data_IF_059778525300
#
_entry.id   IF_059778525300
#
_cell.length_a   1.000
_cell.length_b   1.000
_cell.length_c   1.000
_cell.angle_alpha   90.00
_cell.angle_beta   90.00
_cell.angle_gamma   90.00
#
_symmetry.space_group_name_H-M   'P 1'
#
loop_
_entity.id
_entity.type
_entity.pdbx_description
1 polymer ?
#
# COMPACT_ATOMS: atom_id res chain seq x y z
N UNK A 1 -38.84 -31.05 2.08
CA UNK A 1 -37.73 -32.42 2.09
C UNK A 1 -36.47 -31.90 1.22
N UNK A 2 -35.41 -31.72 2.58
CA UNK A 2 -34.14 -31.62 2.37
C UNK A 2 -33.37 -32.89 1.43
N UNK A 3 -33.63 -32.88 0.04
CA UNK A 3 -32.83 -33.86 -0.94
C UNK A 3 -31.21 -34.47 -0.19
N UNK A 4 -30.53 -35.38 -0.24
CA UNK A 4 -29.35 -35.60 0.15
C UNK A 4 -28.34 -34.92 -0.77
N UNK A 5 -27.18 -35.58 -0.60
CA UNK A 5 -25.71 -35.04 -1.47
C UNK A 5 -25.70 -36.14 -2.97
N UNK A 6 -26.33 -37.12 -2.89
CA UNK A 6 -26.38 -38.29 -3.93
C UNK A 6 -27.38 -38.67 -4.42
N UNK A 7 -28.59 -37.91 -4.96
CA UNK A 7 -29.39 -38.28 -5.55
C UNK A 7 -29.18 -37.55 -7.01
N UNK A 8 -30.15 -37.67 -7.46
CA UNK A 8 -30.19 -37.72 -9.52
C UNK A 8 -30.60 -35.89 -9.39
N UNK A 9 -31.26 -35.39 -8.90
CA UNK A 9 -31.64 -34.69 -8.21
C UNK A 9 -30.93 -33.38 -7.62
N UNK A 10 -30.04 -33.93 -6.95
CA UNK A 10 -28.87 -33.02 -6.03
C UNK A 10 -27.56 -32.49 -7.11
N UNK A 11 -27.62 -34.00 -8.11
CA UNK A 11 -26.35 -33.60 -9.58
C UNK A 11 -26.88 -32.43 -10.15
N UNK A 12 -27.99 -32.51 -10.55
CA UNK A 12 -29.09 -31.82 -11.45
C UNK A 12 -28.68 -30.14 -11.06
N UNK A 13 -29.09 -29.76 -9.60
CA UNK A 13 -28.94 -28.98 -8.87
C UNK A 13 -27.55 -27.88 -8.76
N UNK A 14 -26.44 -28.88 -8.38
CA UNK A 14 -25.07 -28.50 -8.32
C UNK A 14 -24.65 -28.33 -9.71
N UNK A 15 -25.07 -28.64 -10.72
CA UNK A 15 -24.82 -28.59 -12.73
C UNK A 15 -25.42 -27.37 -12.43
N UNK A 16 -26.50 -26.50 -12.27
CA UNK A 16 -27.39 -25.50 -12.21
C UNK A 16 -26.45 -24.37 -11.60
N UNK A 17 -26.30 -24.45 -10.39
CA UNK A 17 -25.47 -23.62 -9.65
C UNK A 17 -24.32 -23.65 -10.34
N UNK A 18 -23.61 -24.37 -10.84
CA UNK A 18 -22.18 -24.26 -11.50
C UNK A 18 -21.89 -23.67 -12.67
N UNK A 19 -23.12 -23.85 -13.29
CA UNK A 19 -22.90 -23.13 -14.96
C UNK A 19 -23.34 -21.92 -14.88
N UNK A 20 -25.01 -21.50 -13.93
CA UNK A 20 -25.07 -20.05 -13.52
C UNK A 20 -23.75 -19.02 -12.73
N UNK A 21 -23.13 -19.71 -11.70
CA UNK A 21 -21.50 -19.24 -12.07
C UNK A 21 -20.71 -18.87 -12.56
N UNK A 22 -20.30 -19.81 -13.60
CA UNK A 22 -19.70 -20.23 -14.64
C UNK A 22 -20.04 -19.21 -15.73
N UNK A 23 -20.77 -18.48 -15.86
CA UNK A 23 -21.61 -17.32 -16.48
C UNK A 23 -21.09 -16.24 -16.26
N UNK A 24 -21.19 -15.83 -14.97
CA UNK A 24 -20.71 -14.64 -14.20
C UNK A 24 -19.50 -14.51 -13.79
N UNK A 25 -18.50 -15.93 -13.84
CA UNK A 25 -17.10 -15.59 -13.10
C UNK A 25 -16.17 -15.24 -14.49
N UNK A 26 -15.33 -14.30 -13.46
CA UNK A 26 -14.27 -13.64 -14.95
C UNK A 26 -13.33 -14.69 -15.49
N UNK A 27 -13.33 -14.76 -17.16
CA UNK A 27 -12.12 -16.01 -16.96
C UNK A 27 -11.88 -15.41 -18.48
N UNK A 28 -10.36 -15.15 -19.04
CA UNK A 28 -9.52 -16.05 -18.02
C UNK A 28 -9.12 -15.22 -16.72
N UNK A 29 -8.51 -16.01 -15.30
CA UNK A 29 -8.05 -15.80 -14.32
C UNK A 29 -6.27 -15.08 -15.05
N UNK A 30 -6.22 -14.27 -14.36
CA UNK A 30 -4.18 -13.94 -14.40
C UNK A 30 -3.98 -14.92 -13.70
N UNK A 31 -2.31 -15.52 -14.41
CA UNK A 31 -1.57 -16.50 -14.11
C UNK A 31 -0.55 -15.89 -13.58
N UNK A 32 0.14 -16.95 -12.25
CA UNK A 32 1.34 -16.38 -11.74
C UNK A 32 1.04 -14.81 -10.75
N UNK A 33 1.72 -14.27 -10.23
CA UNK A 33 2.05 -13.17 -9.54
C UNK A 33 2.03 -12.11 -10.11
N UNK A 34 1.47 -10.63 -9.90
CA UNK A 34 1.87 -9.21 -10.37
C UNK A 34 3.20 -9.00 -10.36
N UNK A 35 4.26 -8.61 -10.80
CA UNK A 35 5.34 -7.97 -11.22
C UNK A 35 5.75 -7.02 -10.87
N UNK A 36 6.27 -6.36 -9.61
CA UNK A 36 6.58 -5.29 -9.69
C UNK A 36 7.30 -4.46 -10.50
N UNK A 37 6.45 -3.12 -10.62
CA UNK A 37 7.12 -2.21 -11.58
C UNK A 37 7.75 -0.99 -10.74
N UNK A 38 9.39 -0.59 -10.62
CA UNK A 38 9.73 0.59 -10.46
C UNK A 38 9.45 1.79 -10.83
N UNK A 39 9.01 1.80 -11.78
CA UNK A 39 8.61 2.99 -12.75
C UNK A 39 7.39 2.85 -13.34
N UNK A 40 6.30 3.72 -13.14
CA UNK A 40 4.90 3.73 -13.87
C UNK A 40 4.96 4.89 -14.45
N UNK A 41 4.29 5.22 -15.68
CA UNK A 41 3.65 6.15 -16.54
C UNK A 41 2.05 6.86 -16.21
N UNK A 42 2.25 7.09 -14.75
CA UNK A 42 0.86 7.32 -14.15
C UNK A 42 1.18 8.90 -13.26
N UNK A 43 0.19 9.72 -12.80
CA UNK A 43 0.29 10.49 -11.58
C UNK A 43 0.84 10.06 -10.90
N UNK A 44 1.52 11.11 -10.01
CA UNK A 44 2.75 11.15 -8.82
C UNK A 44 1.95 10.26 -7.80
N UNK A 45 0.35 10.68 -7.18
CA UNK A 45 -0.34 9.82 -6.53
C UNK A 45 -0.78 8.61 -6.80
N UNK A 46 -0.64 8.08 -7.54
CA UNK A 46 -0.92 7.03 -8.27
C UNK A 46 -0.50 6.01 -7.55
N UNK A 47 0.93 6.49 -8.70
CA UNK A 47 2.50 5.90 -8.62
C UNK A 47 2.91 5.60 -6.80
N UNK A 48 2.22 6.45 -5.98
CA UNK A 48 2.73 6.71 -4.96
C UNK A 48 2.15 5.11 -4.08
N UNK A 49 1.01 4.86 -4.37
CA UNK A 49 -0.41 3.96 -4.25
C UNK A 49 -0.05 2.45 -4.50
N UNK A 50 0.46 2.82 -5.80
CA UNK A 50 1.13 1.32 -6.47
C UNK A 50 1.96 0.67 -5.90
N UNK A 51 2.91 1.35 -5.32
CA UNK A 51 3.75 0.95 -4.28
C UNK A 51 2.96 0.21 -3.21
N UNK A 52 2.81 1.39 -2.09
CA UNK A 52 2.18 0.97 -1.42
C UNK A 52 0.94 -0.28 -0.87
N UNK A 53 0.82 -0.46 -2.34
CA UNK A 53 -0.66 -1.35 -2.34
C UNK A 53 0.29 -3.10 -2.60
N UNK A 54 1.55 -3.02 -3.74
CA UNK A 54 2.48 -3.83 -3.94
C UNK A 54 3.10 -4.59 -2.89
N UNK A 55 3.09 -3.25 -1.39
CA UNK A 55 3.65 -4.00 -0.39
C UNK A 55 2.86 -4.60 0.44
N UNK A 56 1.54 -4.29 0.38
CA UNK A 56 0.61 -4.97 0.95
C UNK A 56 0.42 -6.37 0.39
N UNK A 57 0.24 -6.34 -1.26
CA UNK A 57 0.00 -7.41 -2.06
C UNK A 57 0.95 -8.42 -1.74
N UNK A 58 1.79 -7.79 -1.67
CA UNK A 58 3.73 -9.18 -1.45
C UNK A 58 3.67 -9.36 -0.11
N UNK A 59 3.96 -8.46 0.82
CA UNK A 59 4.42 -8.73 2.53
C UNK A 59 3.40 -8.74 3.79
N UNK A 60 2.18 -8.38 3.29
CA UNK A 60 1.30 -8.41 4.53
C UNK A 60 0.67 -9.73 4.51
N UNK A 61 0.82 -10.52 5.24
CA UNK A 61 0.49 -11.78 5.90
C UNK A 61 -1.09 -11.84 5.78
N UNK A 62 -1.75 -10.61 6.46
CA UNK A 62 -3.28 -10.55 5.95
C UNK A 62 -3.98 -10.51 5.05
N UNK A 63 -3.64 -10.25 4.05
CA UNK A 63 -3.82 -9.95 2.61
C UNK A 63 -3.89 -11.41 1.73
N UNK A 64 -3.83 -12.20 2.06
CA UNK A 64 -3.46 -13.74 1.31
C UNK A 64 -4.88 -13.85 0.65
N UNK A 65 -5.54 -13.94 1.00
CA UNK A 65 -7.19 -13.45 0.55
C UNK A 65 -8.32 -12.81 -0.23
N UNK A 66 -7.45 -11.79 -0.58
CA UNK A 66 -7.61 -10.53 -1.20
C UNK A 66 -6.34 -10.49 -2.20
N UNK A 67 -5.47 -10.90 -2.77
CA UNK A 67 -4.09 -10.95 -3.65
C UNK A 67 -4.93 -11.34 -5.03
N UNK A 68 -5.23 -11.99 -4.77
CA UNK A 68 -5.96 -12.60 -6.30
C UNK A 68 -7.35 -12.71 -6.58
N UNK A 69 -8.02 -12.51 -8.06
CA UNK A 69 -9.12 -12.95 -7.57
C UNK A 69 -10.11 -13.40 -7.24
N UNK A 70 -10.79 -14.41 -6.77
CA UNK A 70 -11.82 -14.74 -5.82
C UNK A 70 -12.17 -15.56 -7.26
N UNK A 71 -11.28 -17.30 -7.32
CA UNK A 71 -12.09 -18.81 -8.12
C UNK A 71 -13.00 -19.19 -7.85
N UNK A 72 -14.28 -18.62 -7.80
CA UNK A 72 -15.22 -19.26 -7.06
C UNK A 72 -15.66 -20.60 -7.34
N UNK A 73 -15.46 -20.92 -8.77
CA UNK A 73 -15.57 -22.39 -9.35
C UNK A 73 -14.83 -23.43 -8.96
N UNK A 74 -13.17 -22.82 -8.54
CA UNK A 74 -12.34 -23.92 -8.40
C UNK A 74 -12.69 -24.26 -6.50
N UNK A 75 -12.90 -23.11 -5.87
CA UNK A 75 -13.82 -23.08 -4.47
C UNK A 75 -14.73 -23.86 -4.36
N UNK A 76 -15.73 -24.12 -5.35
CA UNK A 76 -17.11 -24.78 -5.00
C UNK A 76 -18.07 -23.63 -4.46
N UNK A 77 -18.01 -22.27 -4.11
CA UNK A 77 -18.48 -21.11 -3.99
C UNK A 77 -19.39 -20.68 -4.97
N UNK A 78 -20.63 -21.38 -5.62
CA UNK A 78 -21.15 -20.75 -6.80
C UNK A 78 -21.97 -19.69 -6.87
N UNK A 79 -22.66 -19.72 -5.62
CA UNK A 79 -23.47 -18.28 -5.01
C UNK A 79 -22.84 -16.66 -4.93
N UNK A 80 -20.99 -16.82 -5.22
CA UNK A 80 -20.21 -15.66 -4.80
C UNK A 80 -21.15 -14.45 -6.37
N UNK A 81 -20.88 -14.51 -6.62
CA UNK A 81 -21.43 -13.45 -8.08
C UNK A 81 -22.91 -12.97 -7.64
N UNK A 82 -23.53 -14.16 -7.44
CA UNK A 82 -24.96 -12.96 -6.69
C UNK A 82 -24.91 -12.39 -5.97
N UNK A 83 -23.98 -12.47 -4.86
CA UNK A 83 -24.02 -11.87 -3.71
C UNK A 83 -22.91 -10.53 -4.19
N UNK A 84 -21.62 -10.88 -4.98
CA UNK A 84 -20.81 -10.23 -5.28
C UNK A 84 -20.70 -9.41 -6.84
N UNK A 85 -21.37 -8.23 -6.63
CA UNK A 85 -21.69 -7.56 -7.77
C UNK A 85 -20.65 -6.90 -8.98
N UNK A 86 -19.25 -6.47 -7.79
CA UNK A 86 -18.31 -6.28 -8.25
C UNK A 86 -17.03 -6.85 -8.29
N UNK A 87 -16.84 -7.35 -8.23
CA UNK A 87 -15.53 -8.68 -7.73
C UNK A 87 -14.68 -7.85 -7.79
N UNK A 88 -13.45 -7.39 -7.02
CA UNK A 88 -12.26 -6.74 -7.08
C UNK A 88 -11.42 -7.55 -5.63
N UNK A 89 -9.87 -7.41 -6.56
CA UNK A 89 -8.40 -7.95 -5.95
C UNK A 89 -7.96 -6.77 -5.81
N UNK A 90 -6.59 -6.85 -4.99
CA UNK A 90 -5.21 -6.11 -5.31
C UNK A 90 -4.91 -6.24 -6.53
N UNK A 91 -4.51 -7.52 -6.73
CA UNK A 91 -3.71 -8.38 -8.09
C UNK A 91 -4.88 -7.59 -9.32
N UNK A 92 -6.07 -6.93 -9.32
CA UNK A 92 -6.57 -6.48 -10.47
C UNK A 92 -6.16 -4.82 -10.58
N UNK A 93 -6.49 -4.08 -9.12
CA UNK A 93 -5.60 -2.96 -9.13
C UNK A 93 -4.64 -2.45 -9.44
N UNK A 94 -3.84 -3.21 -9.15
CA UNK A 94 -2.32 -3.29 -9.71
C UNK A 94 -2.23 -3.33 -10.94
N UNK A 95 -2.68 -4.45 -11.76
CA UNK A 95 -2.84 -4.50 -13.29
C UNK A 95 -3.41 -3.40 -13.42
N UNK A 96 -4.29 -2.82 -13.18
CA UNK A 96 -5.34 -1.94 -13.99
C UNK A 96 -4.10 -0.45 -13.85
N UNK A 97 -3.42 0.07 -12.73
CA UNK A 97 -2.54 1.36 -12.37
C UNK A 97 -1.50 0.93 -13.57
N UNK A 98 -0.63 -0.07 -13.68
CA UNK A 98 0.28 -0.82 -14.80
C UNK A 98 -0.22 -0.39 -15.98
N UNK A 99 -1.44 -0.98 -16.52
CA UNK A 99 -2.48 -0.45 -17.67
C UNK A 99 -2.26 0.99 -17.81
N UNK A 100 -2.69 1.58 -17.19
CA UNK A 100 -2.87 2.83 -16.72
C UNK A 100 -4.08 3.49 -17.90
N UNK A 101 -5.24 2.83 -17.96
CA UNK A 101 -6.40 3.40 -18.70
C UNK A 101 -7.55 3.49 -17.97
N UNK A 102 -7.46 3.23 -16.64
CA UNK A 102 -8.19 2.81 -15.27
C UNK A 102 -8.53 3.92 -14.52
N UNK A 103 -7.35 4.51 -13.73
CA UNK A 103 -7.37 5.39 -12.63
C UNK A 103 -6.64 6.38 -13.13
N UNK A 104 -7.32 7.56 -13.27
CA UNK A 104 -6.72 9.16 -13.32
C UNK A 104 -6.72 10.02 -12.26
N UNK A 105 -7.31 8.95 -11.16
CA UNK A 105 -7.32 9.83 -9.63
C UNK A 105 -6.61 8.39 -8.63
N UNK A 106 -5.80 9.12 -7.36
CA UNK A 106 -5.75 8.30 -6.37
C UNK A 106 -7.03 7.85 -5.26
N UNK A 107 -8.34 8.42 -5.97
CA UNK A 107 -9.38 8.37 -5.03
C UNK A 107 -10.25 7.03 -5.64
N UNK A 108 -9.86 6.98 -7.09
CA UNK A 108 -10.87 5.61 -7.80
C UNK A 108 -10.20 5.01 -7.08
N UNK A 109 -8.33 4.83 -7.24
CA UNK A 109 -7.60 3.40 -6.68
C UNK A 109 -7.96 3.27 -5.47
N UNK A 110 -8.33 4.40 -4.23
CA UNK A 110 -8.64 3.41 -3.12
C UNK A 110 -10.55 3.31 -2.77
N UNK A 111 -10.85 3.96 -4.05
CA UNK A 111 -12.64 3.15 -3.95
C UNK A 111 -12.68 1.71 -4.52
N UNK A 112 -11.84 1.37 -5.48
CA UNK A 112 -11.76 -0.49 -5.59
C UNK A 112 -11.21 -0.68 -4.41
N UNK A 113 -10.05 -0.14 -3.88
CA UNK A 113 -9.26 -1.02 -2.77
C UNK A 113 -10.50 -1.05 -1.32
N UNK A 114 -11.52 -0.23 -0.79
CA UNK A 114 -12.33 -0.15 -0.50
C UNK A 114 -13.64 -0.83 -0.77
N UNK A 115 -13.82 -1.02 -2.22
CA UNK A 115 -14.37 -2.01 -2.72
C UNK A 115 -14.04 -4.09 -2.78
N UNK A 116 -13.12 -4.18 -2.53
CA UNK A 116 -12.52 -5.55 -1.90
C UNK A 116 -13.01 -5.86 -0.28
N UNK A 117 -13.05 -4.77 0.42
CA UNK A 117 -13.42 -4.87 2.06
C UNK A 117 -14.70 -5.28 2.30
N UNK A 118 -15.77 -4.44 1.04
CA UNK A 118 -17.21 -4.55 1.22
C UNK A 118 -17.11 -5.69 0.79
N UNK A 119 -16.65 -5.81 -0.05
CA UNK A 119 -17.41 -7.85 -0.64
C UNK A 119 -16.91 -8.49 0.23
N UNK A 120 -16.02 -8.30 0.60
CA UNK A 120 -15.05 -9.48 1.74
C UNK A 120 -16.48 -9.63 2.88
N UNK A 121 -17.15 -8.24 3.31
CA UNK A 121 -18.27 -8.32 4.42
C UNK A 121 -19.53 -8.46 4.50
N UNK A 122 -19.92 -8.23 2.87
CA UNK A 122 -21.18 -8.58 2.05
C UNK A 122 -21.39 -9.96 2.28
N UNK A 123 -20.31 -10.85 1.94
CA UNK A 123 -20.47 -12.48 1.36
C UNK A 123 -20.22 -13.01 2.54
N UNK A 124 -19.13 -12.86 3.74
CA UNK A 124 -18.91 -13.63 4.27
C UNK A 124 -19.02 -13.50 5.85
N UNK A 125 -20.11 -11.83 6.30
CA UNK A 125 -20.23 -11.55 7.36
C UNK A 125 -19.44 -10.55 8.24
N UNK A 126 -19.64 -9.44 8.63
CA UNK A 126 -18.95 -8.76 9.36
C UNK A 126 -18.38 -9.44 10.71
N UNK A 127 -18.93 -10.39 11.21
CA UNK A 127 -17.80 -10.86 12.49
C UNK A 127 -17.31 -12.45 11.83
N UNK A 128 -16.69 -12.42 11.08
CA UNK A 128 -15.82 -13.25 9.87
C UNK A 128 -14.94 -13.22 10.16
N UNK A 129 -13.67 -14.44 10.12
CA UNK A 129 -12.78 -14.66 10.13
C UNK A 129 -11.67 -13.64 9.26
N UNK A 130 -12.79 -13.68 7.74
CA UNK A 130 -12.06 -13.01 6.82
C UNK A 130 -12.18 -11.12 6.72
N UNK A 131 -13.77 -10.99 7.38
CA UNK A 131 -14.05 -9.39 8.11
C UNK A 131 -12.49 -9.15 8.98
N UNK A 132 -12.07 -9.72 9.83
CA UNK A 132 -11.17 -9.32 10.66
C UNK A 132 -9.61 -9.17 9.30
N UNK A 133 -9.71 -10.03 8.85
CA UNK A 133 -8.57 -9.75 7.77
C UNK A 133 -8.44 -8.39 7.17
N UNK A 134 -9.64 -8.32 6.38
CA UNK A 134 -9.74 -7.33 5.70
C UNK A 134 -9.57 -5.77 6.42
N UNK A 135 -9.86 -5.70 8.08
CA UNK A 135 -9.89 -4.47 8.46
C UNK A 135 -7.76 -4.70 9.13
N UNK A 136 -7.68 -5.69 9.20
CA UNK A 136 -6.17 -5.90 9.39
C UNK A 136 -5.41 -5.53 8.15
N UNK A 137 -5.83 -5.45 7.00
CA UNK A 137 -5.29 -4.67 5.67
C UNK A 137 -5.35 -3.22 5.78
N UNK A 138 -6.55 -3.22 5.83
CA UNK A 138 -6.66 -1.56 5.97
C UNK A 138 -5.93 -0.66 7.05
N UNK A 139 -6.20 -0.92 8.06
CA UNK A 139 -5.10 -0.68 9.13
C UNK A 139 -3.28 -0.50 8.62
N UNK A 140 -3.34 -1.73 7.79
CA UNK A 140 -1.78 -2.27 7.32
C UNK A 140 -1.40 -0.91 6.10
N UNK A 141 -2.28 -0.57 5.48
CA UNK A 141 -2.34 0.03 4.19
C UNK A 141 -2.24 0.96 4.57
N UNK A 142 -2.80 1.90 5.79
CA UNK A 142 -2.52 3.27 6.28
C UNK A 142 -1.25 3.72 6.76
N UNK A 143 -0.65 2.03 7.50
CA UNK A 143 0.22 2.54 8.22
C UNK A 143 1.64 2.37 7.26
N UNK A 144 1.48 1.46 6.50
CA UNK A 144 2.22 1.56 4.88
C UNK A 144 2.41 2.70 4.21
N UNK A 145 0.91 3.54 3.89
CA UNK A 145 1.10 4.80 2.98
C UNK A 145 2.11 5.40 4.34
N UNK A 146 1.46 5.92 5.47
CA UNK A 146 2.42 6.38 6.45
C UNK A 146 3.88 6.93 6.58
N UNK A 147 4.13 5.43 6.48
CA UNK A 147 5.60 5.37 6.08
C UNK A 147 6.22 5.41 5.37
N UNK A 148 5.93 5.32 4.19
CA UNK A 148 6.20 5.67 2.44
C UNK A 148 6.05 7.19 2.39
N UNK A 149 5.17 7.96 2.67
CA UNK A 149 5.60 9.69 2.99
C UNK A 149 6.52 10.01 3.71
N UNK A 150 7.71 9.40 4.70
CA UNK A 150 8.46 9.34 5.64
C UNK A 150 9.56 8.74 5.23
N UNK A 151 9.08 7.72 4.19
CA UNK A 151 10.65 7.56 3.30
C UNK A 151 11.15 7.96 1.94
N UNK A 152 9.66 9.37 1.16
CA UNK A 152 10.28 9.69 0.46
C UNK A 152 11.62 10.72 0.81
N UNK A 153 12.41 10.65 -0.45
CA UNK A 153 13.48 11.83 -0.65
C UNK A 153 12.39 13.45 -0.24
N UNK A 154 13.53 14.59 0.43
CA UNK A 154 13.33 15.49 0.48
C UNK A 154 13.29 16.22 -0.87
N UNK A 155 12.74 17.51 -0.95
CA UNK A 155 13.02 17.69 -2.79
C UNK A 155 14.17 18.58 -2.76
N UNK A 156 14.85 19.00 -3.59
CA UNK A 156 16.53 19.61 -3.67
C UNK A 156 16.34 20.98 -3.09
N UNK A 157 15.07 22.09 -3.59
CA UNK A 157 14.53 23.11 -2.24
C UNK A 157 14.51 23.48 -0.98
N UNK A 158 14.17 21.85 -0.65
CA UNK A 158 14.20 21.85 0.66
C UNK A 158 15.64 21.72 1.44
N UNK A 159 16.04 20.46 0.80
CA UNK A 159 17.05 20.02 1.12
C UNK A 159 18.69 21.51 1.38
N UNK A 160 18.44 22.30 0.05
CA UNK A 160 18.91 23.32 -0.13
C UNK A 160 18.56 24.57 0.63
N UNK A 161 17.58 24.79 1.21
CA UNK A 161 17.09 25.29 2.38
C UNK A 161 17.58 25.48 3.45
N UNK A 162 17.71 24.17 3.80
CA UNK A 162 17.91 23.86 5.25
C UNK A 162 19.32 23.84 5.69
N UNK A 163 20.61 23.41 4.44
CA UNK A 163 21.49 23.13 4.41
C UNK A 163 21.81 24.99 4.13
N UNK A 164 21.00 25.44 3.50
CA UNK A 164 21.84 27.51 3.92
C UNK A 164 21.49 27.96 5.18
N UNK A 165 20.17 27.17 5.85
CA UNK A 165 20.07 28.06 7.83
C UNK A 165 21.18 27.39 7.95
N UNK A 166 21.43 25.79 8.23
CA UNK A 166 22.66 25.59 8.73
C UNK A 166 23.50 25.91 8.82
N UNK A 167 24.58 26.36 7.46
CA UNK A 167 25.33 26.78 7.14
C UNK A 167 26.01 28.77 7.52
N UNK A 168 24.52 28.86 7.62
CA UNK A 168 24.26 30.42 7.84
C UNK A 168 24.62 31.01 9.46
N UNK A 169 24.44 29.77 10.25
CA UNK A 169 24.73 29.92 11.59
C UNK A 169 26.29 29.30 12.02
N UNK A 170 26.99 29.42 11.24
CA UNK A 170 28.42 28.78 11.54
C UNK A 170 28.45 27.99 12.86
N UNK A 171 27.75 27.30 13.28
CA UNK A 171 28.13 26.75 14.43
C UNK A 171 28.52 25.29 14.21
N UNK A 172 29.63 24.69 14.32
CA UNK A 172 30.07 23.65 14.46
C UNK A 172 29.30 22.39 15.02
N UNK A 173 29.60 22.51 16.58
CA UNK A 173 28.59 21.90 17.34
C UNK A 173 27.20 21.61 16.98
N UNK A 174 26.54 21.98 16.11
CA UNK A 174 25.43 22.01 15.52
C UNK A 174 25.40 20.98 14.52
N UNK A 175 26.40 21.15 13.44
CA UNK A 175 26.51 20.55 12.70
C UNK A 175 27.27 18.78 13.12
N UNK A 176 28.07 18.69 14.22
CA UNK A 176 28.50 17.71 14.86
C UNK A 176 27.15 17.10 15.54
N UNK A 177 26.13 17.26 16.08
CA UNK A 177 24.95 17.15 16.77
C UNK A 177 24.01 16.15 15.50
N UNK A 178 23.67 17.05 14.16
CA UNK A 178 22.90 16.64 13.13
C UNK A 178 23.81 15.42 12.65
N UNK A 179 24.90 15.65 12.74
CA UNK A 179 25.65 13.81 12.01
C UNK A 179 25.71 12.84 12.44
N UNK A 180 25.62 13.19 14.17
CA UNK A 180 25.84 11.83 15.26
C UNK A 180 24.27 11.51 14.77
N UNK A 181 23.37 12.46 15.04
CA UNK A 181 21.69 12.22 14.79
C UNK A 181 21.65 11.03 13.55
N UNK A 182 22.07 11.72 11.78
CA UNK A 182 22.12 10.72 11.01
C UNK A 182 22.44 9.52 10.86
N UNK A 183 24.04 9.61 11.54
CA UNK A 183 25.26 8.06 11.71
C UNK A 183 24.09 7.48 12.50
N UNK A 184 23.16 7.58 13.05
CA UNK A 184 22.33 6.45 14.58
C UNK A 184 20.66 6.01 13.13
N UNK A 185 20.35 7.15 12.45
CA UNK A 185 19.05 6.96 12.12
C UNK A 185 18.89 6.78 10.70
N UNK A 186 19.87 7.33 10.50
CA UNK A 186 19.75 7.23 8.51
C UNK A 186 21.27 7.12 8.07
N UNK A 187 22.09 6.24 8.29
CA UNK A 187 23.42 6.10 7.53
C UNK A 187 23.78 6.31 6.29
N UNK A 188 22.48 6.37 5.57
CA UNK A 188 22.99 6.57 4.42
C UNK A 188 22.48 7.65 3.44
N UNK A 189 22.47 8.78 4.94
CA UNK A 189 22.23 10.39 4.32
C UNK A 189 23.71 10.92 4.87
N UNK A 190 24.93 10.04 5.18
CA UNK A 190 26.32 10.38 5.60
C UNK A 190 27.16 9.81 4.59
N UNK A 191 28.27 10.94 4.15
CA UNK A 191 28.88 10.10 2.97
C UNK A 191 30.12 9.85 3.32
N UNK A 192 31.04 9.62 2.57
CA UNK A 192 32.18 8.79 2.60
C UNK A 192 33.58 9.34 4.03
N UNK A 193 33.50 10.95 3.58
CA UNK A 193 33.91 11.87 4.54
C UNK A 193 33.53 12.02 5.67
N UNK A 194 32.04 11.48 6.18
CA UNK A 194 31.32 11.78 7.50
C UNK A 194 30.71 12.99 7.72
N UNK A 195 30.50 13.62 6.27
CA UNK A 195 29.79 14.82 5.87
C UNK A 195 28.26 14.47 5.59
N UNK A 196 26.96 15.33 5.86
CA UNK A 196 25.75 15.48 5.69
C UNK A 196 25.31 15.56 4.28
N UNK A 197 25.13 14.13 3.70
CA UNK A 197 24.82 14.35 2.15
C UNK A 197 22.93 14.63 2.28
N UNK A 198 22.58 15.99 2.63
CA UNK A 198 21.08 16.17 2.01
C UNK A 198 20.25 15.67 1.01
N UNK A 199 20.78 15.65 -0.27
CA UNK A 199 20.24 14.71 -1.80
C UNK A 199 19.48 13.30 -0.65
N UNK A 200 19.93 13.26 -0.29
CA UNK A 200 19.94 11.51 -0.10
C UNK A 200 18.59 11.73 1.88
N UNK A 201 18.06 12.19 1.68
CA UNK A 201 18.12 12.85 3.51
C UNK A 201 16.45 12.36 2.89
N UNK A 202 15.85 11.45 4.03
CA UNK A 202 14.44 11.13 3.83
C UNK A 202 13.64 12.22 4.76
N UNK A 203 12.37 12.45 4.57
CA UNK A 203 11.29 13.77 4.90
C UNK A 203 11.34 13.34 6.37
N UNK A 204 11.02 12.26 7.01
CA UNK A 204 10.77 11.89 8.40
C UNK A 204 12.04 12.41 8.85
N UNK A 205 13.64 12.52 8.41
CA UNK A 205 15.11 12.84 9.38
C UNK A 205 14.86 14.29 8.73
N UNK A 206 14.39 14.62 7.60
CA UNK A 206 14.46 16.37 7.26
C UNK A 206 14.08 17.21 8.65
N UNK A 207 12.08 16.68 9.20
CA UNK A 207 11.60 17.15 10.01
C UNK A 207 12.42 17.34 11.46
N UNK A 208 13.04 16.29 11.76
CA UNK A 208 13.98 16.15 12.82
C UNK A 208 14.67 17.03 12.65
N UNK A 209 15.61 17.07 11.90
CA UNK A 209 16.75 17.94 11.60
C UNK A 209 16.13 19.87 11.84
N UNK A 210 14.92 20.11 11.10
CA UNK A 210 14.41 21.41 11.79
C UNK A 210 14.08 21.74 12.82
N UNK A 211 13.84 20.60 13.52
CA UNK A 211 13.25 20.49 15.32
C UNK A 211 15.31 20.69 16.02
N UNK A 212 15.55 20.06 15.85
CA UNK A 212 17.29 19.81 16.26
C UNK A 212 17.60 21.54 16.13
N UNK A 213 17.48 21.77 14.53
CA UNK A 213 18.62 23.35 14.29
C UNK A 213 17.07 24.43 15.35
N UNK A 214 16.04 24.21 15.50
CA UNK A 214 15.06 25.54 16.20
C UNK A 214 15.39 25.13 17.76
N UNK A 215 15.36 24.35 18.21
CA UNK A 215 16.05 23.62 19.50
C UNK A 215 17.60 24.46 19.61
N UNK A 216 18.35 24.47 18.95
CA UNK A 216 19.82 24.57 18.87
C UNK A 216 19.28 26.34 18.93
N UNK A 217 18.66 26.94 18.31
CA UNK A 217 18.39 28.23 18.29
C UNK A 217 17.90 28.78 19.66
N UNK A 218 16.99 28.37 20.14
CA UNK A 218 16.68 28.56 21.23
C UNK A 218 17.44 28.38 22.54
N UNK A 219 18.43 27.44 22.50
CA UNK A 219 18.99 27.57 23.68
C UNK A 219 20.50 28.42 23.69
N UNK A 220 20.65 29.40 22.74
CA UNK A 220 21.81 30.03 22.42
C UNK A 220 21.52 31.13 23.36
N UNK A 221 22.37 31.12 24.43
CA UNK A 221 22.68 32.35 25.15
C UNK A 221 22.57 34.09 24.53
N UNK A 222 21.87 34.37 25.08
CA UNK A 222 21.83 35.84 24.44
C UNK A 222 23.35 36.68 24.56
N UNK A 223 23.55 36.78 23.99
CA UNK A 223 24.86 37.83 24.13
C UNK A 223 24.75 39.44 24.05
#
# INVERSE_FOLDING_TARGET
>A
MTSQPGDALGKIDYWIQYIDCALKHPRPLPSGKHAYRQSLETIPEVAELYHCLYKLYSEEQSSVWFQEPVNALAQEIFNYYDVVKSPMSLRHILDSIVKGDTYSTAAQVMEDVELIWKNCIAFNGANSLLATEASKCKAALERIRHNYQGDQRVTLEDADRLYQVIASMQEQQLIDNIAEYLRREDPNSIDETGAVNFDMLKRRHFRNLERIVDNYSKSRPRS
#
